data_IF_114502070219
#
_entry.id   IF_114502070219
#
_cell.length_a   1.000
_cell.length_b   1.000
_cell.length_c   1.000
_cell.angle_alpha   90.00
_cell.angle_beta   90.00
_cell.angle_gamma   90.00
#
_symmetry.space_group_name_H-M   'P 1'
#
loop_
_entity.id
_entity.type
_entity.pdbx_description
1 polymer ?
#
# COMPACT_ATOMS: atom_id res chain seq x y z
N UNK A 1 -16.66 -23.43 -51.90
CA UNK A 1 -16.18 -21.86 -51.54
C UNK A 1 -16.59 -22.03 -49.76
N UNK A 2 -15.27 -22.53 -49.18
CA UNK A 2 -14.89 -22.11 -47.95
C UNK A 2 -14.17 -20.77 -46.88
N UNK A 3 -14.71 -20.02 -47.13
CA UNK A 3 -14.73 -18.83 -46.12
C UNK A 3 -14.21 -19.36 -44.58
N UNK A 4 -12.85 -19.25 -44.07
CA UNK A 4 -12.79 -19.54 -42.55
C UNK A 4 -13.04 -18.46 -41.85
N UNK A 5 -13.88 -18.96 -41.06
CA UNK A 5 -14.27 -18.37 -39.90
C UNK A 5 -12.66 -17.88 -38.79
N UNK A 6 -12.27 -16.82 -38.78
CA UNK A 6 -11.39 -16.38 -38.16
C UNK A 6 -10.76 -15.07 -37.43
N UNK A 7 -12.64 -14.42 -37.39
CA UNK A 7 -12.32 -13.52 -36.20
C UNK A 7 -13.24 -14.11 -35.03
N UNK A 8 -12.24 -14.54 -34.02
CA UNK A 8 -12.65 -14.62 -33.04
C UNK A 8 -11.14 -14.67 -32.04
N UNK A 9 -9.95 -14.14 -31.87
CA UNK A 9 -9.40 -14.29 -30.84
C UNK A 9 -8.77 -12.62 -30.38
N UNK A 10 -9.64 -11.69 -31.04
CA UNK A 10 -9.07 -10.07 -30.82
C UNK A 10 -9.26 -9.53 -29.57
N UNK A 11 -10.63 -9.84 -29.05
CA UNK A 11 -11.44 -9.75 -27.91
C UNK A 11 -10.64 -9.95 -26.13
N UNK A 12 -9.54 -11.16 -25.97
CA UNK A 12 -9.21 -11.70 -25.56
C UNK A 12 -8.27 -10.91 -24.21
N UNK A 13 -7.32 -10.03 -25.21
CA UNK A 13 -6.31 -8.93 -24.33
C UNK A 13 -6.91 -7.84 -23.80
N UNK A 14 -7.87 -7.60 -23.74
CA UNK A 14 -8.76 -6.59 -23.24
C UNK A 14 -9.09 -6.43 -21.65
N UNK A 15 -9.21 -7.86 -20.97
CA UNK A 15 -9.27 -7.91 -19.74
C UNK A 15 -8.05 -8.27 -18.47
N UNK A 16 -6.70 -8.01 -19.21
CA UNK A 16 -5.63 -8.16 -18.42
C UNK A 16 -5.60 -6.21 -18.15
N UNK A 17 -6.13 -5.36 -18.50
CA UNK A 17 -6.09 -4.08 -17.61
C UNK A 17 -5.94 -4.18 -16.14
N UNK A 18 -4.89 -4.60 -15.68
CA UNK A 18 -4.78 -4.86 -14.08
C UNK A 18 -4.72 -3.16 -13.94
N UNK A 19 -5.41 -3.25 -12.38
CA UNK A 19 -5.40 -1.48 -12.26
C UNK A 19 -4.02 -1.36 -11.76
N UNK A 20 -3.61 -0.30 -12.39
CA UNK A 20 -2.51 0.13 -11.59
C UNK A 20 -2.19 0.12 -10.48
N UNK A 21 -1.58 -0.54 -9.32
CA UNK A 21 -1.65 -0.77 -8.26
C UNK A 21 -0.92 0.37 -7.69
N UNK A 22 -0.87 1.54 -7.22
CA UNK A 22 0.38 2.78 -6.66
C UNK A 22 0.22 2.26 -5.11
N UNK A 23 1.46 2.76 -4.60
CA UNK A 23 1.51 1.95 -3.11
C UNK A 23 1.02 3.16 -2.46
N UNK A 24 0.26 2.81 -1.18
CA UNK A 24 -0.68 3.82 -0.66
C UNK A 24 -0.01 4.06 0.64
N UNK A 25 0.19 5.52 0.39
CA UNK A 25 0.77 6.22 1.99
C UNK A 25 0.28 6.56 2.84
N UNK A 26 0.49 6.08 4.22
CA UNK A 26 -0.35 5.82 5.77
C UNK A 26 0.55 6.65 6.70
N UNK A 27 0.47 8.17 6.60
CA UNK A 27 0.66 9.19 7.65
C UNK A 27 -0.13 8.52 9.33
N UNK A 28 0.49 7.88 10.06
CA UNK A 28 0.39 7.40 11.30
C UNK A 28 1.01 8.07 12.45
N UNK A 29 0.05 9.04 13.24
CA UNK A 29 0.49 10.22 14.49
C UNK A 29 0.16 9.00 15.41
N UNK A 30 1.14 9.43 16.23
CA UNK A 30 0.85 8.35 17.75
C UNK A 30 1.78 9.42 18.48
N UNK A 31 1.30 9.33 20.13
CA UNK A 31 1.48 9.70 21.42
C UNK A 31 2.47 8.71 21.75
N UNK A 32 2.98 7.99 21.50
CA UNK A 32 3.88 6.66 22.04
C UNK A 32 5.35 7.33 22.25
N UNK A 33 6.26 7.97 23.27
CA UNK A 33 7.62 8.54 23.14
C UNK A 33 8.30 7.51 24.20
N UNK A 34 9.95 7.55 23.85
CA UNK A 34 10.50 6.69 24.76
C UNK A 34 10.96 5.74 23.67
N UNK A 35 11.33 4.55 24.72
CA UNK A 35 11.18 3.30 24.34
C UNK A 35 9.99 2.85 23.23
N UNK A 36 8.59 3.13 23.58
CA UNK A 36 7.56 2.76 23.08
C UNK A 36 7.17 3.34 21.53
N UNK A 37 7.84 4.77 21.65
CA UNK A 37 8.31 5.00 19.65
C UNK A 37 9.01 4.74 18.87
N UNK A 38 10.13 4.15 19.98
CA UNK A 38 11.39 3.09 19.22
C UNK A 38 10.51 1.39 18.31
N UNK A 39 9.84 1.03 19.54
CA UNK A 39 8.44 0.19 18.99
C UNK A 39 8.14 0.37 17.80
N UNK A 40 7.42 1.18 18.29
CA UNK A 40 6.24 1.43 16.91
C UNK A 40 7.13 1.83 15.42
N UNK A 41 8.22 2.61 15.71
CA UNK A 41 9.10 2.75 14.43
C UNK A 41 9.64 1.21 13.93
N UNK A 42 9.90 0.26 14.82
CA UNK A 42 10.12 -1.00 14.41
C UNK A 42 8.80 -1.75 13.87
N UNK A 43 8.25 -1.32 14.39
CA UNK A 43 6.64 -2.51 14.10
C UNK A 43 6.39 -1.97 12.45
N UNK A 44 6.04 -0.21 12.12
CA UNK A 44 5.98 -0.21 10.93
C UNK A 44 7.63 -0.15 9.82
N UNK A 45 8.76 -0.09 10.56
CA UNK A 45 9.80 -0.87 9.37
C UNK A 45 9.67 -2.23 9.00
N UNK A 46 9.22 -3.49 10.01
CA UNK A 46 8.98 -4.67 9.73
C UNK A 46 7.64 -4.14 8.69
N UNK A 47 6.57 -3.77 8.78
CA UNK A 47 5.79 -3.57 8.00
C UNK A 47 5.52 -3.55 6.82
N UNK A 48 6.46 -2.34 6.30
CA UNK A 48 7.16 -2.06 5.44
C UNK A 48 8.00 -2.83 4.35
N UNK A 49 8.20 -3.67 5.29
CA UNK A 49 9.14 -4.77 4.47
C UNK A 49 9.18 -6.41 4.23
N UNK A 50 7.56 -6.23 4.54
CA UNK A 50 6.95 -7.40 4.54
C UNK A 50 6.19 -7.50 3.49
N UNK A 51 5.60 -6.26 3.18
CA UNK A 51 4.48 -6.11 1.95
C UNK A 51 5.05 -4.74 0.94
N UNK A 52 4.46 -4.83 -0.21
CA UNK A 52 4.79 -3.44 -0.64
C UNK A 52 3.59 -2.57 -1.36
N UNK A 53 2.21 -3.02 -0.77
CA UNK A 53 1.16 -2.19 -1.27
C UNK A 53 0.69 -0.80 -0.77
N UNK A 54 1.37 -1.24 0.66
CA UNK A 54 1.59 -0.08 1.62
C UNK A 54 2.83 0.72 2.00
N UNK A 55 3.11 2.15 2.44
CA UNK A 55 4.15 3.11 3.07
C UNK A 55 3.61 3.58 4.18
N UNK A 56 3.95 2.91 5.19
CA UNK A 56 3.54 3.33 7.03
C UNK A 56 5.00 4.62 7.41
N UNK A 57 4.17 5.63 7.39
CA UNK A 57 4.87 6.61 8.21
C UNK A 57 4.88 6.98 9.63
N UNK A 58 5.33 6.40 10.69
CA UNK A 58 5.01 6.84 11.93
C UNK A 58 5.81 8.33 12.71
N UNK A 59 4.84 9.14 13.01
CA UNK A 59 4.69 10.84 12.99
C UNK A 59 4.51 10.82 14.44
N UNK A 60 5.35 10.94 15.18
CA UNK A 60 5.11 11.60 17.09
C UNK A 60 4.96 13.01 16.98
N UNK A 61 3.72 12.76 17.58
CA UNK A 61 2.98 14.12 18.04
C UNK A 61 2.59 14.52 19.30
N UNK A 62 3.57 14.18 20.01
CA UNK A 62 4.11 14.70 21.48
C UNK A 62 3.14 13.87 22.44
N UNK A 63 3.04 14.49 23.73
CA UNK A 63 1.66 13.66 24.72
C UNK A 63 0.30 13.97 24.49
N UNK A 64 -0.45 13.14 24.28
CA UNK A 64 -2.17 13.35 24.38
C UNK A 64 -2.16 14.39 25.05
N UNK A 65 -1.25 15.04 25.82
CA UNK A 65 -1.79 16.86 26.70
C UNK A 65 -1.49 17.79 25.62
N UNK A 66 -0.77 17.17 24.71
CA UNK A 66 -0.17 18.36 23.17
C UNK A 66 -1.36 18.29 22.06
N UNK A 67 -1.85 16.91 22.12
CA UNK A 67 -2.19 16.25 20.33
C UNK A 67 -3.60 16.57 20.58
N UNK A 68 -4.50 16.72 21.76
CA UNK A 68 -5.96 17.30 21.89
C UNK A 68 -6.45 18.42 21.41
#
# INVERSE_FOLDING_TARGET
MTFKTTVGVGLALGLMAGAAQAQTEIEFWHAMGGQLGESVNRIAENSNASQGDYVITPIFKGSYEETL
#
